data_IF_375224855583
#
_entry.id   IF_375224855583
#
_cell.length_a   1.000
_cell.length_b   1.000
_cell.length_c   1.000
_cell.angle_alpha   90.00
_cell.angle_beta   90.00
_cell.angle_gamma   90.00
#
_symmetry.space_group_name_H-M   'P 1'
#
loop_
_entity.id
_entity.type
_entity.pdbx_description
1 polymer ?
#
# COMPACT_ATOMS: atom_id res chain seq x y z
N UNK A 1 7.49 -19.31 -29.66
CA UNK A 1 8.20 -18.82 -28.60
C UNK A 1 8.10 -19.00 -27.65
N UNK A 2 8.74 -20.14 -26.62
CA UNK A 2 9.05 -20.61 -25.75
C UNK A 2 9.03 -19.45 -24.58
N UNK A 3 8.64 -18.92 -23.68
CA UNK A 3 8.18 -17.97 -22.62
C UNK A 3 9.24 -18.11 -21.72
N UNK A 4 10.39 -17.71 -21.44
CA UNK A 4 11.35 -17.93 -20.41
C UNK A 4 10.25 -18.74 -18.96
N UNK A 5 10.78 -19.96 -18.46
CA UNK A 5 9.82 -20.46 -17.09
C UNK A 5 10.48 -20.03 -16.08
N UNK A 6 11.02 -18.57 -16.01
CA UNK A 6 12.07 -18.31 -14.80
C UNK A 6 11.38 -17.29 -14.11
N UNK A 7 11.97 -17.44 -12.84
CA UNK A 7 11.50 -16.38 -11.98
C UNK A 7 11.95 -14.68 -12.38
N UNK A 8 10.83 -13.95 -12.23
CA UNK A 8 10.67 -12.87 -12.47
C UNK A 8 11.76 -11.64 -11.45
N UNK A 9 12.35 -11.26 -11.56
CA UNK A 9 13.47 -10.18 -10.52
C UNK A 9 12.94 -9.23 -10.54
N UNK A 10 12.45 -8.75 -9.18
CA UNK A 10 11.77 -8.08 -8.83
C UNK A 10 12.73 -6.29 -8.60
N UNK A 11 12.56 -5.23 -8.69
CA UNK A 11 13.44 -4.10 -8.57
C UNK A 11 13.58 -3.94 -7.45
N UNK A 12 14.86 -3.20 -7.44
CA UNK A 12 15.25 -3.18 -5.56
C UNK A 12 14.61 -1.92 -4.53
N UNK A 13 13.81 -1.57 -5.48
CA UNK A 13 12.91 -0.20 -4.50
C UNK A 13 11.56 -0.72 -4.95
N UNK A 14 10.73 -0.79 -4.16
CA UNK A 14 9.17 -1.22 -4.05
C UNK A 14 8.57 -0.97 -3.13
N UNK A 15 7.26 -0.69 -3.46
CA UNK A 15 6.15 -0.86 -2.34
C UNK A 15 5.95 -1.66 -1.48
N UNK A 16 5.91 -1.23 -0.46
CA UNK A 16 5.56 -2.27 0.74
C UNK A 16 4.66 -1.85 1.66
N UNK A 17 3.80 -2.77 2.42
CA UNK A 17 2.86 -2.31 3.55
C UNK A 17 2.64 -3.41 4.53
N UNK A 18 2.77 -3.31 5.80
CA UNK A 18 2.36 -4.34 6.64
C UNK A 18 0.90 -4.95 7.09
N UNK A 19 0.52 -6.04 6.64
CA UNK A 19 -0.89 -6.39 6.52
C UNK A 19 -0.83 -7.03 7.95
N UNK A 20 -2.14 -6.95 8.82
CA UNK A 20 -2.28 -7.36 9.86
C UNK A 20 -3.46 -8.51 10.02
N UNK A 21 -3.49 -9.85 9.85
CA UNK A 21 -4.08 -10.97 9.81
C UNK A 21 -4.35 -11.54 11.18
N UNK A 22 -5.47 -12.23 11.24
CA UNK A 22 -6.07 -12.95 12.24
C UNK A 22 -6.33 -14.93 11.99
N UNK A 23 -5.66 -15.53 12.81
CA UNK A 23 -6.26 -16.76 12.84
C UNK A 23 -6.39 -17.55 13.97
N UNK A 24 -7.80 -18.52 14.03
CA UNK A 24 -7.48 -18.71 15.54
C UNK A 24 -7.11 -17.90 16.50
N UNK A 25 -7.48 -16.69 16.99
CA UNK A 25 -7.28 -16.09 17.86
C UNK A 25 -6.02 -15.29 17.89
N UNK A 26 -5.02 -15.99 16.85
CA UNK A 26 -3.60 -15.29 16.79
C UNK A 26 -3.95 -14.04 15.31
N UNK A 27 -3.30 -12.89 16.13
CA UNK A 27 -2.72 -11.98 15.16
C UNK A 27 -1.56 -12.17 14.76
N UNK A 28 -0.99 -12.11 13.35
CA UNK A 28 -0.10 -12.61 12.62
C UNK A 28 0.07 -10.95 11.52
N UNK A 29 1.22 -10.25 11.50
CA UNK A 29 1.91 -9.26 10.76
C UNK A 29 2.91 -10.15 9.71
N UNK A 30 2.57 -9.55 8.25
CA UNK A 30 3.63 -9.96 7.11
C UNK A 30 3.55 -8.41 6.51
N UNK A 31 4.54 -8.54 5.59
CA UNK A 31 5.10 -7.15 4.83
C UNK A 31 4.70 -8.20 3.54
N UNK A 32 3.80 -7.02 3.23
CA UNK A 32 3.58 -7.67 1.68
C UNK A 32 4.43 -6.11 0.36
N UNK A 33 4.96 -6.62 -0.29
CA UNK A 33 5.96 -5.98 -1.77
C UNK A 33 4.98 -6.46 -2.81
N UNK A 34 5.41 -5.11 -3.59
CA UNK A 34 4.65 -4.84 -4.72
C UNK A 34 5.25 -5.02 -6.28
N UNK A 35 4.63 -5.38 -7.18
CA UNK A 35 5.26 -4.48 -8.51
C UNK A 35 5.86 -3.37 -8.36
N UNK A 36 6.40 -3.04 -10.08
CA UNK A 36 6.72 -1.77 -10.38
C UNK A 36 5.46 -0.78 -10.32
N UNK A 37 4.12 -1.68 -10.75
CA UNK A 37 2.95 -0.90 -10.93
C UNK A 37 2.19 -0.46 -9.18
N UNK A 38 2.91 -0.87 -8.45
CA UNK A 38 2.21 -1.01 -6.71
C UNK A 38 0.94 -1.45 -6.61
N UNK A 39 0.23 -2.18 -7.40
CA UNK A 39 -0.63 -2.60 -7.17
C UNK A 39 -0.50 -3.92 -6.95
N UNK A 40 0.23 -4.97 -7.42
CA UNK A 40 0.03 -6.29 -7.61
C UNK A 40 0.98 -6.85 -6.64
N UNK A 41 0.47 -7.47 -5.59
CA UNK A 41 1.42 -8.42 -4.94
C UNK A 41 2.53 -9.13 -5.49
N UNK A 42 3.61 -9.25 -5.00
CA UNK A 42 4.69 -9.99 -5.72
C UNK A 42 5.76 -10.70 -4.64
N UNK A 43 5.68 -10.21 -3.38
CA UNK A 43 6.26 -10.90 -2.36
C UNK A 43 5.41 -10.64 -1.03
N UNK A 44 5.52 -11.96 -0.08
CA UNK A 44 5.02 -11.96 1.19
C UNK A 44 6.15 -12.35 2.29
N UNK A 45 6.60 -11.73 2.91
CA UNK A 45 7.48 -12.09 4.11
C UNK A 45 6.39 -12.15 5.69
N UNK A 46 7.09 -13.42 5.95
CA UNK A 46 6.65 -13.12 8.05
C UNK A 46 7.25 -12.10 8.49
N UNK A 47 6.46 -11.45 9.20
CA UNK A 47 7.02 -10.14 10.00
C UNK A 47 7.15 -10.25 11.51
N UNK A 48 6.12 -11.07 12.05
CA UNK A 48 5.51 -10.99 13.58
C UNK A 48 4.38 -11.67 13.73
N UNK A 49 3.85 -12.19 15.17
CA UNK A 49 3.02 -12.73 15.45
C UNK A 49 2.55 -14.01 16.34
N UNK A 50 3.83 -14.84 16.31
CA UNK A 50 3.90 -16.22 16.51
C UNK A 50 5.62 -16.47 17.44
N UNK A 51 5.65 -16.72 18.87
CA UNK A 51 6.95 -16.69 19.45
C UNK A 51 8.38 -17.15 18.78
N UNK A 52 9.08 -16.59 18.77
CA UNK A 52 10.48 -17.05 18.38
C UNK A 52 10.46 -18.21 18.44
N UNK A 53 10.80 -19.50 17.70
CA UNK A 53 11.89 -20.94 17.50
C UNK A 53 10.33 -21.41 17.80
N UNK A 54 9.11 -21.06 17.56
CA UNK A 54 7.73 -21.91 17.24
C UNK A 54 7.92 -22.20 16.09
N UNK A 55 6.81 -23.70 16.06
CA UNK A 55 7.07 -24.47 14.56
C UNK A 55 5.73 -23.87 13.96
N UNK A 56 5.20 -23.13 14.28
CA UNK A 56 4.19 -22.25 13.14
C UNK A 56 4.90 -21.07 13.12
N UNK A 57 5.92 -20.52 13.62
CA UNK A 57 6.68 -19.31 13.08
C UNK A 57 7.50 -19.98 11.82
N UNK A 58 8.16 -20.75 12.20
CA UNK A 58 8.70 -21.46 10.85
C UNK A 58 7.61 -21.87 10.07
N UNK A 59 6.46 -22.51 9.97
CA UNK A 59 5.71 -22.94 9.13
C UNK A 59 5.62 -21.70 8.47
N UNK A 60 4.85 -20.62 9.33
CA UNK A 60 4.31 -19.22 8.21
C UNK A 60 5.28 -18.64 7.51
N UNK A 61 6.86 -18.49 7.98
CA UNK A 61 7.81 -18.09 7.55
C UNK A 61 8.17 -18.82 5.89
N UNK A 62 7.96 -20.20 5.99
CA UNK A 62 8.08 -20.75 4.88
C UNK A 62 7.22 -20.93 4.27
N UNK A 63 6.05 -20.42 4.58
CA UNK A 63 4.99 -20.74 3.70
C UNK A 63 5.03 -18.69 2.65
N UNK A 64 5.00 -18.28 3.53
CA UNK A 64 5.29 -16.75 3.25
C UNK A 64 6.49 -17.02 1.53
N UNK A 65 7.38 -17.73 2.05
CA UNK A 65 8.17 -17.40 0.86
C UNK A 65 8.03 -18.27 -0.16
N UNK A 66 7.84 -19.35 -0.08
CA UNK A 66 7.24 -20.46 -1.12
C UNK A 66 6.08 -19.03 -2.18
N UNK A 67 5.13 -18.86 -1.34
CA UNK A 67 4.13 -17.87 -1.86
C UNK A 67 4.81 -16.80 -2.69
N UNK A 68 6.09 -16.59 -2.33
CA UNK A 68 6.56 -15.21 -2.94
C UNK A 68 7.30 -16.10 -3.78
N UNK A 69 8.08 -17.13 -3.82
CA UNK A 69 8.79 -17.55 -5.32
C UNK A 69 7.63 -18.05 -6.35
N UNK A 70 6.62 -18.66 -5.61
CA UNK A 70 5.05 -18.53 -6.82
C UNK A 70 4.82 -17.04 -7.67
N UNK A 71 4.37 -16.47 -6.86
CA UNK A 71 3.92 -14.76 -7.27
C UNK A 71 4.85 -14.43 -8.15
N UNK A 72 6.66 -14.85 -8.59
CA UNK A 72 7.46 -14.13 -9.19
C UNK A 72 6.89 -15.00 -10.52
N UNK A 73 6.23 -15.96 -10.92
CA UNK A 73 6.42 -16.32 -12.06
C UNK A 73 4.99 -15.80 -12.81
N UNK A 74 5.10 -15.74 -14.10
CA UNK A 74 4.43 -15.20 -14.98
C UNK A 74 2.89 -16.05 -14.80
N UNK A 75 2.26 -15.09 -14.94
CA UNK A 75 0.78 -15.57 -14.98
C UNK A 75 -0.07 -16.25 -13.77
N UNK A 76 0.89 -16.32 -12.66
CA UNK A 76 0.85 -16.74 -11.27
C UNK A 76 0.26 -15.07 -10.42
N UNK A 77 -1.39 -15.12 -9.93
CA UNK A 77 -1.27 -14.39 -8.95
C UNK A 77 -2.36 -15.12 -7.49
N UNK A 78 -2.31 -14.28 -6.44
CA UNK A 78 -2.68 -14.68 -5.33
C UNK A 78 -4.19 -14.98 -5.47
N UNK A 79 -4.78 -14.18 -5.94
CA UNK A 79 -6.18 -14.55 -6.50
C UNK A 79 -6.09 -15.79 -7.32
N UNK A 80 -5.43 -16.11 -8.49
CA UNK A 80 -5.43 -17.37 -9.34
C UNK A 80 -5.18 -18.75 -8.04
N UNK A 81 -4.27 -18.68 -7.45
CA UNK A 81 -3.45 -19.89 -5.85
C UNK A 81 -4.75 -19.63 -5.12
N UNK A 82 -5.72 -18.70 -4.60
CA UNK A 82 -6.67 -19.07 -4.13
C UNK A 82 -7.64 -19.72 -4.52
N UNK A 83 -7.91 -19.72 -5.75
CA UNK A 83 -9.14 -20.67 -6.11
C UNK A 83 -8.72 -22.00 -6.14
N UNK A 84 -8.08 -22.31 -5.89
CA UNK A 84 -7.25 -23.76 -5.27
C UNK A 84 -7.02 -24.23 -4.10
N UNK A 85 -8.01 -23.30 -3.31
CA UNK A 85 -7.62 -23.76 -2.02
C UNK A 85 -9.17 -24.25 -1.14
N UNK A 86 -9.14 -24.94 -0.04
CA UNK A 86 -9.77 -25.49 1.05
C UNK A 86 -10.65 -23.99 1.37
N UNK A 87 -11.97 -24.59 1.13
CA UNK A 87 -12.37 -23.14 2.21
C UNK A 87 -13.25 -24.25 3.09
N UNK A 88 -13.33 -23.72 4.43
CA UNK A 88 -13.85 -24.07 5.54
C UNK A 88 -15.81 -22.89 6.36
N UNK A 89 -16.28 -23.59 6.75
CA UNK A 89 -16.98 -22.78 8.06
C UNK A 89 -16.92 -22.40 8.74
N UNK A 90 -16.96 -21.19 9.35
CA UNK A 90 -17.35 -20.61 10.86
C UNK A 90 -18.32 -21.22 11.88
N UNK A 91 -18.16 -21.75 12.63
CA UNK A 91 -18.74 -22.73 13.65
C UNK A 91 -20.04 -21.89 13.99
N UNK A 92 -20.24 -20.64 14.58
CA UNK A 92 -20.92 -19.87 14.62
C UNK A 92 -21.72 -18.98 13.94
N UNK A 93 -21.07 -18.41 12.69
CA UNK A 93 -21.94 -17.46 11.53
C UNK A 93 -21.95 -18.22 10.60
N UNK A 94 -21.55 -19.35 10.49
CA UNK A 94 -22.03 -20.52 8.98
C UNK A 94 -20.81 -19.52 7.75
N UNK A 95 -20.10 -18.63 7.81
CA UNK A 95 -19.85 -18.18 6.88
C UNK A 95 -18.75 -18.34 6.51
N UNK A 96 -18.64 -18.35 4.87
CA UNK A 96 -17.29 -19.12 4.56
C UNK A 96 -15.90 -18.29 5.19
N UNK A 97 -14.73 -19.78 5.43
CA UNK A 97 -13.59 -18.81 5.89
C UNK A 97 -12.74 -19.31 5.50
N UNK A 98 -11.23 -18.99 5.00
CA UNK A 98 -9.86 -20.16 4.77
C UNK A 98 -10.05 -21.37 5.74
N UNK A 99 -9.83 -22.26 4.48
CA UNK A 99 -9.81 -23.55 5.48
C UNK A 99 -8.31 -23.49 6.28
N UNK A 100 -7.28 -22.66 5.80
CA UNK A 100 -5.64 -22.80 6.73
C UNK A 100 -5.02 -21.72 6.44
N UNK A 101 -4.29 -21.57 7.04
CA UNK A 101 -3.39 -20.30 7.15
C UNK A 101 -3.05 -19.62 5.46
N UNK A 102 -2.77 -20.90 4.66
CA UNK A 102 -2.37 -20.45 3.07
C UNK A 102 -3.49 -19.86 2.70
N UNK A 103 -4.51 -20.24 3.07
CA UNK A 103 -5.86 -19.90 1.86
C UNK A 103 -5.65 -18.33 2.74
N UNK A 104 -5.58 -18.47 4.17
CA UNK A 104 -5.69 -16.97 5.11
C UNK A 104 -4.85 -15.77 4.03
N UNK A 105 -3.65 -15.77 3.93
CA UNK A 105 -2.19 -15.44 3.37
C UNK A 105 -2.85 -15.15 1.81
N UNK A 106 -3.52 -16.16 1.20
CA UNK A 106 -3.52 -15.74 -0.31
C UNK A 106 -4.82 -15.05 -0.64
N UNK A 107 -6.00 -14.94 0.53
CA UNK A 107 -7.06 -14.09 0.58
C UNK A 107 -6.82 -12.98 0.56
N UNK A 108 -5.64 -12.33 1.60
CA UNK A 108 -5.37 -11.00 2.18
C UNK A 108 -4.46 -10.59 1.20
N UNK A 109 -3.61 -11.20 0.52
CA UNK A 109 -2.83 -10.87 -0.93
C UNK A 109 -3.63 -10.51 -1.70
N UNK A 110 -5.08 -11.52 -2.09
CA UNK A 110 -5.70 -10.56 -2.99
C UNK A 110 -6.76 -9.30 -2.72
N UNK A 111 -6.19 -8.43 -1.72
CA UNK A 111 -6.66 -6.92 -1.25
C UNK A 111 -6.06 -6.20 -1.51
N UNK A 112 -6.53 -5.55 -2.33
CA UNK A 112 -5.84 -4.03 -2.85
C UNK A 112 -5.01 -3.51 -1.98
N UNK A 113 -3.95 -2.40 -1.89
CA UNK A 113 -3.25 -1.89 -1.25
C UNK A 113 -3.34 -0.67 -0.67
N UNK A 114 -3.35 -0.17 0.71
CA UNK A 114 -3.88 0.89 1.27
C UNK A 114 -4.09 2.29 0.22
N UNK A 115 -3.10 2.86 -0.59
CA UNK A 115 -2.85 3.70 -1.55
C UNK A 115 -3.59 3.44 -2.65
N UNK A 116 -3.88 1.66 -3.21
CA UNK A 116 -4.51 2.03 -4.45
C UNK A 116 -5.83 2.77 -5.26
N UNK A 117 -6.73 3.51 -4.51
CA UNK A 117 -7.73 4.15 -3.84
C UNK A 117 -7.41 5.87 -4.66
N UNK A 118 -6.06 5.77 -4.10
CA UNK A 118 -5.61 7.54 -4.34
C UNK A 118 -4.90 7.18 -5.89
N UNK A 119 -4.11 5.94 -6.00
CA UNK A 119 -3.55 6.44 -7.58
C UNK A 119 -4.58 5.98 -8.72
N UNK A 120 -6.03 5.15 -8.08
CA UNK A 120 -7.06 5.34 -9.22
C UNK A 120 -7.44 6.93 -9.31
N UNK A 121 -7.66 7.59 -8.35
CA UNK A 121 -7.88 9.25 -8.20
C UNK A 121 -6.89 9.70 -9.16
N UNK A 122 -5.83 9.81 -9.09
CA UNK A 122 -4.88 10.56 -9.44
C UNK A 122 -4.79 10.09 -11.28
N UNK A 123 -4.71 8.99 -11.68
CA UNK A 123 -5.25 8.37 -13.19
C UNK A 123 -6.45 9.48 -13.85
N UNK A 124 -7.43 9.36 -12.52
CA UNK A 124 -8.76 9.54 -13.26
C UNK A 124 -8.28 11.30 -13.46
N UNK A 125 -7.89 12.13 -12.39
CA UNK A 125 -7.82 13.53 -12.57
C UNK A 125 -6.78 13.76 -13.50
N UNK A 126 -5.54 12.86 -14.04
CA UNK A 126 -5.16 13.06 -15.42
C UNK A 126 -5.91 12.96 -16.51
N UNK A 127 -6.43 12.04 -16.90
CA UNK A 127 -7.21 11.66 -18.03
C UNK A 127 -8.52 12.84 -18.17
N UNK A 128 -9.02 13.14 -16.92
CA UNK A 128 -9.43 14.40 -17.24
C UNK A 128 -8.97 15.73 -17.46
N UNK A 129 -8.08 15.99 -17.09
CA UNK A 129 -6.90 17.14 -17.71
C UNK A 129 -6.65 16.84 -19.16
N UNK A 130 -6.36 15.95 -19.45
CA UNK A 130 -6.01 15.49 -21.29
C UNK A 130 -7.19 15.78 -22.06
N UNK A 131 -8.40 15.84 -21.61
CA UNK A 131 -9.89 15.98 -22.67
C UNK A 131 -10.37 17.12 -22.95
N UNK A 132 -9.53 18.09 -21.41
CA UNK A 132 -10.02 19.53 -21.56
C UNK A 132 -9.22 20.18 -22.69
N UNK A 133 -8.11 20.05 -22.67
CA UNK A 133 -7.30 20.51 -23.56
C UNK A 133 -7.30 20.81 -24.88
N UNK A 134 -8.26 19.59 -25.59
CA UNK A 134 -8.85 19.91 -26.97
C UNK A 134 -9.53 20.93 -27.31
N UNK A 135 -10.52 21.37 -26.98
CA UNK A 135 -11.60 22.34 -27.06
C UNK A 135 -11.36 23.90 -26.67
N UNK A 136 -10.04 24.27 -26.66
CA UNK A 136 -9.98 25.63 -26.79
C UNK A 136 -9.31 26.02 -28.35
N UNK A 137 -9.38 25.57 -29.57
CA UNK A 137 -8.91 25.96 -30.41
C UNK A 137 -9.76 26.20 -31.56
N UNK A 138 -10.98 26.85 -31.62
CA UNK A 138 -11.25 27.31 -32.72
C UNK A 138 -12.57 28.62 -32.00
N UNK A 139 -11.69 29.45 -31.94
CA UNK A 139 -12.24 31.29 -32.02
C UNK A 139 -11.81 32.27 -31.81
N UNK A 140 -11.91 32.63 -33.26
CA UNK A 140 -11.15 34.20 -33.40
C UNK A 140 -11.16 35.32 -32.53
N UNK A 141 -9.90 36.41 -32.97
CA UNK A 141 -10.59 37.60 -33.38
C UNK A 141 -8.85 38.19 -33.56
N UNK A 142 -8.96 38.50 -34.98
CA UNK A 142 -8.80 40.16 -35.30
C UNK A 142 -7.78 41.06 -34.26
N UNK A 143 -7.24 42.10 -34.90
CA UNK A 143 -5.83 42.77 -34.23
C UNK A 143 -6.38 44.26 -34.98
N UNK A 144 -7.02 45.29 -34.53
CA UNK A 144 -5.61 46.31 -34.38
C UNK A 144 -5.67 47.23 -33.52
N UNK A 145 -4.44 48.29 -32.76
CA UNK A 145 -4.90 49.10 -32.17
C UNK A 145 -3.93 49.45 -30.71
N UNK A 146 -2.66 50.50 -31.05
CA UNK A 146 -1.82 50.70 -30.36
C UNK A 146 -2.50 51.59 -29.30
N UNK A 147 -1.82 52.12 -28.29
CA UNK A 147 -1.86 53.03 -26.99
C UNK A 147 -1.24 53.01 -25.98
N UNK A 148 -0.65 53.91 -25.82
CA UNK A 148 0.98 54.61 -24.61
C UNK A 148 0.71 54.31 -23.25
N UNK A 149 1.46 53.87 -22.68
CA UNK A 149 1.85 54.96 -21.10
C UNK A 149 1.41 54.40 -19.87
N UNK A 150 1.77 54.08 -18.98
CA UNK A 150 1.27 54.40 -17.70
C UNK A 150 2.41 53.42 -16.61
N UNK A 151 3.36 53.72 -15.96
CA UNK A 151 3.95 53.24 -14.67
C UNK A 151 3.79 54.42 -13.87
N UNK A 152 4.34 54.04 -12.47
CA UNK A 152 4.17 52.99 -11.73
C UNK A 152 3.56 53.22 -10.35
N UNK A 153 3.79 52.27 -9.58
CA UNK A 153 2.91 52.11 -8.38
C UNK A 153 3.27 50.77 -7.38
N UNK A 154 4.83 50.80 -6.75
CA UNK A 154 4.94 49.66 -5.61
C UNK A 154 4.88 50.91 -4.67
N UNK A 155 4.54 50.38 -3.07
CA UNK A 155 5.08 49.36 -2.61
C UNK A 155 4.12 48.60 -1.19
N UNK A 156 4.26 47.78 -0.70
CA UNK A 156 3.66 47.50 0.74
C UNK A 156 3.62 45.91 1.10
N UNK A 157 4.90 46.20 1.98
CA UNK A 157 5.44 44.67 2.87
C UNK A 157 4.82 44.47 4.15
N UNK A 158 4.49 43.78 4.65
CA UNK A 158 4.54 42.53 6.20
C UNK A 158 3.40 41.80 6.03
N UNK A 159 3.67 40.53 6.77
CA UNK A 159 4.51 40.37 8.23
C UNK A 159 4.25 38.62 7.87
N UNK A 160 5.70 38.17 8.55
CA UNK A 160 5.77 37.03 9.38
C UNK A 160 5.28 36.95 10.40
N UNK A 161 4.20 35.90 11.20
CA UNK A 161 3.97 35.73 12.84
C UNK A 161 4.16 34.93 12.52
N UNK A 162 5.29 34.63 13.39
CA UNK A 162 5.95 33.12 14.21
C UNK A 162 5.63 33.15 15.80
N UNK A 163 5.01 32.25 16.29
CA UNK A 163 4.09 31.82 17.86
C UNK A 163 5.32 30.47 17.81
N UNK A 164 6.49 29.95 18.52
CA UNK A 164 6.71 30.00 19.76
C UNK A 164 5.09 29.11 20.81
N UNK A 165 5.70 28.09 20.75
CA UNK A 165 6.70 27.02 21.86
C UNK A 165 6.36 27.17 23.07
N UNK A 166 5.95 26.65 23.78
CA UNK A 166 6.00 25.62 25.19
C UNK A 166 5.97 24.35 25.37
N UNK A 167 7.20 23.61 25.42
CA UNK A 167 8.35 23.41 27.08
C UNK A 167 7.14 23.06 28.24
N UNK A 168 7.20 21.65 28.16
CA UNK A 168 7.20 20.97 29.89
C UNK A 168 7.98 20.30 29.64
N UNK A 169 8.63 19.74 30.55
CA UNK A 169 10.22 19.19 30.43
C UNK A 169 9.30 17.57 31.52
N UNK A 170 10.74 16.77 31.65
CA UNK A 170 10.29 15.06 31.74
C UNK A 170 9.65 15.34 33.08
N UNK A 171 8.70 14.28 33.94
CA UNK A 171 8.74 13.63 34.99
C UNK A 171 9.50 12.31 35.10
N UNK A 172 10.68 12.25 35.49
CA UNK A 172 11.15 10.66 35.93
C UNK A 172 10.49 9.86 37.07
N UNK A 173 11.16 9.07 37.10
CA UNK A 173 10.49 7.79 37.86
C UNK A 173 10.27 7.91 39.06
N UNK A 174 9.20 6.86 39.57
CA UNK A 174 8.95 6.07 40.62
C UNK A 174 8.52 4.77 40.85
N UNK A 175 10.09 4.16 41.54
CA UNK A 175 9.82 2.49 41.43
C UNK A 175 9.18 2.34 43.03
N UNK A 176 8.09 0.96 43.14
CA UNK A 176 8.04 0.10 44.47
C UNK A 176 7.50 -1.12 43.97
N UNK A 177 8.12 -2.44 44.02
CA UNK A 177 8.06 -2.99 44.89
C UNK A 177 6.37 -3.36 45.83
N UNK A 178 6.30 -4.85 45.57
CA UNK A 178 5.15 -5.50 46.67
C UNK A 178 4.92 -6.95 45.95
N UNK A 179 5.27 -8.28 46.05
CA UNK A 179 5.06 -8.89 47.12
C UNK A 179 3.86 -9.62 46.82
N UNK A 180 3.19 -10.79 46.76
CA UNK A 180 2.45 -11.24 47.25
C UNK A 180 2.49 -12.18 45.67
#
# INVERSE_FOLDING_TARGET
MSKTSGRRRLPNRRFCETRKLTWRERTIYVNVGYDEDGLEPREVFYADGYRSGADMEALVSDLCIAISVMLQHDGVTAATLRKSMGVAFDLVTGDPMPASILGLLLEELSRPPVWASALAQAEAREAAAADGNENSGAGALDRPGSGEAGRPGTPGSAKATRQQAEDHGPVGPATEEERG
#
